data_IF_001065436656
#
_entry.id   IF_001065436656
#
_cell.length_a   1.000
_cell.length_b   1.000
_cell.length_c   1.000
_cell.angle_alpha   90.00
_cell.angle_beta   90.00
_cell.angle_gamma   90.00
#
_symmetry.space_group_name_H-M   'P 1'
#
loop_
_entity.id
_entity.type
_entity.pdbx_description
1 polymer ?
#
# COMPACT_ATOMS: atom_id res chain seq x y z
N UNK A 1 -16.07 11.76 -3.47
CA UNK A 1 -16.26 10.16 -3.30
C UNK A 1 -17.26 9.83 -1.82
N UNK A 2 -18.04 9.58 -1.84
CA UNK A 2 -19.03 9.07 -0.21
C UNK A 2 -18.41 7.83 0.42
N UNK A 3 -16.91 7.81 0.25
CA UNK A 3 -16.51 6.02 0.82
C UNK A 3 -16.04 5.88 1.91
N UNK A 4 -15.75 7.11 2.79
CA UNK A 4 -15.52 7.33 4.53
C UNK A 4 -17.03 7.32 5.18
N UNK A 5 -17.66 7.91 4.28
CA UNK A 5 -19.25 7.49 4.93
C UNK A 5 -19.70 6.66 5.15
N UNK A 6 -19.27 5.54 3.76
CA UNK A 6 -19.96 4.30 3.84
C UNK A 6 -18.91 3.40 4.58
N UNK A 7 -17.45 4.13 4.74
CA UNK A 7 -16.92 3.13 5.89
C UNK A 7 -17.18 3.19 7.46
N UNK A 8 -17.82 5.16 7.78
CA UNK A 8 -18.77 5.09 9.03
C UNK A 8 -19.56 4.47 9.13
N UNK A 9 -20.64 3.98 8.36
CA UNK A 9 -22.04 3.35 8.51
C UNK A 9 -21.35 2.11 8.87
N UNK A 10 -20.63 1.25 8.15
CA UNK A 10 -19.86 0.14 8.07
C UNK A 10 -19.79 -0.48 9.47
N UNK A 11 -18.76 0.81 9.95
CA UNK A 11 -18.61 0.99 11.62
C UNK A 11 -19.16 0.93 12.62
N UNK A 12 -20.47 1.21 12.57
CA UNK A 12 -21.61 1.79 13.74
C UNK A 12 -21.55 3.40 13.65
N UNK A 13 -20.94 4.27 12.55
CA UNK A 13 -21.09 5.39 12.82
C UNK A 13 -22.27 6.44 12.91
N UNK A 14 -23.26 6.99 13.79
CA UNK A 14 -24.72 7.12 13.24
C UNK A 14 -24.44 8.98 12.79
N UNK A 15 -23.97 9.64 13.40
CA UNK A 15 -23.39 10.98 12.65
C UNK A 15 -21.36 11.46 12.33
N UNK A 16 -21.68 11.66 11.96
CA UNK A 16 -19.93 12.01 11.30
C UNK A 16 -20.43 13.82 10.90
N UNK A 17 -19.37 14.73 11.81
CA UNK A 17 -19.06 15.96 10.98
C UNK A 17 -18.50 15.58 9.55
N UNK A 18 -18.11 17.31 9.00
CA UNK A 18 -17.40 17.40 7.61
C UNK A 18 -16.10 17.61 8.00
N UNK A 19 -15.63 17.89 9.18
CA UNK A 19 -14.25 18.47 9.53
C UNK A 19 -13.64 16.87 9.32
N UNK A 20 -14.16 15.69 10.82
CA UNK A 20 -13.73 14.39 10.56
C UNK A 20 -13.46 13.78 9.22
N UNK A 21 -14.38 13.99 7.80
CA UNK A 21 -14.82 13.36 6.87
C UNK A 21 -13.03 13.64 6.08
N UNK A 22 -12.44 14.85 6.26
CA UNK A 22 -11.84 15.42 6.01
C UNK A 22 -9.92 15.19 6.48
N UNK A 23 -10.34 14.76 8.01
CA UNK A 23 -9.28 14.91 8.70
C UNK A 23 -9.21 13.54 8.34
N UNK A 24 -10.02 12.76 7.99
CA UNK A 24 -9.63 11.10 7.95
C UNK A 24 -9.17 11.03 6.32
N UNK A 25 -8.81 11.46 4.86
CA UNK A 25 -8.50 11.44 3.95
C UNK A 25 -7.12 11.81 4.42
N UNK A 26 -6.68 12.88 5.10
CA UNK A 26 -5.35 13.05 5.05
C UNK A 26 -4.90 11.91 5.87
N UNK A 27 -5.32 11.64 6.88
CA UNK A 27 -4.40 9.93 7.32
C UNK A 27 -4.97 8.75 6.66
N UNK A 28 -5.41 8.72 5.43
CA UNK A 28 -5.73 7.68 4.72
C UNK A 28 -4.72 7.64 3.59
N UNK A 29 -4.52 9.15 3.71
CA UNK A 29 -3.59 9.78 2.17
C UNK A 29 -1.67 9.24 2.76
N UNK A 30 -1.38 9.85 4.17
CA UNK A 30 -0.17 9.29 4.80
C UNK A 30 -0.14 8.11 4.84
N UNK A 31 -1.47 7.14 5.53
CA UNK A 31 -0.79 6.13 5.56
C UNK A 31 -0.92 5.22 4.30
N UNK A 32 -1.34 5.42 3.20
CA UNK A 32 -0.90 5.28 2.01
C UNK A 32 0.38 5.43 1.27
N UNK A 33 1.04 6.67 1.44
CA UNK A 33 2.49 6.92 1.12
C UNK A 33 3.41 6.13 2.18
N UNK A 34 2.84 6.02 3.39
CA UNK A 34 3.62 5.32 4.07
C UNK A 34 3.81 4.10 3.40
N UNK A 35 2.75 3.13 3.34
CA UNK A 35 2.86 1.81 3.21
C UNK A 35 3.78 1.89 1.34
N UNK A 36 3.88 2.81 0.72
CA UNK A 36 3.94 3.03 -0.68
C UNK A 36 6.08 2.68 -0.56
N UNK A 37 6.32 4.24 0.76
CA UNK A 37 7.57 4.13 0.69
C UNK A 37 7.77 3.01 0.97
N UNK A 38 7.55 1.89 2.36
CA UNK A 38 7.67 1.15 2.47
C UNK A 38 8.56 0.13 2.10
N UNK A 39 7.15 -0.47 0.99
CA UNK A 39 7.49 -1.35 0.12
C UNK A 39 8.49 -0.99 -0.74
N UNK A 40 8.82 0.25 -1.91
CA UNK A 40 9.62 0.99 -2.48
C UNK A 40 11.08 0.38 -1.50
N UNK A 41 11.49 1.14 -0.66
CA UNK A 41 12.57 1.01 -0.03
C UNK A 41 12.84 -0.60 0.36
N UNK A 42 11.72 -1.37 0.42
CA UNK A 42 12.36 -2.67 0.75
C UNK A 42 12.75 -3.22 -0.60
N UNK A 43 12.39 -2.86 -1.61
CA UNK A 43 12.84 -3.40 -3.35
C UNK A 43 14.11 -2.66 -3.74
N UNK A 44 14.39 -1.16 -3.04
CA UNK A 44 15.22 -0.53 -3.34
C UNK A 44 16.78 -0.93 -2.69
N UNK A 45 16.38 -1.75 -1.46
CA UNK A 45 17.58 -2.09 -0.58
C UNK A 45 17.64 -3.62 -0.65
N UNK A 46 16.62 -4.58 -0.86
CA UNK A 46 16.66 -6.14 -0.90
C UNK A 46 16.71 -6.82 -2.42
N UNK A 47 16.40 -5.65 -3.39
CA UNK A 47 16.12 -6.33 -5.30
C UNK A 47 17.16 -6.06 -5.85
N UNK A 48 17.99 -5.10 -5.92
CA UNK A 48 18.69 -4.23 -7.00
C UNK A 48 18.22 -4.28 -7.90
N UNK A 49 17.25 -4.66 -8.11
CA UNK A 49 16.09 -4.43 -9.69
C UNK A 49 15.00 -4.08 -9.18
N UNK A 50 14.54 -2.55 -10.50
CA UNK A 50 13.04 -1.79 -10.35
C UNK A 50 11.88 -3.02 -10.29
N UNK A 51 11.73 -3.93 -10.16
CA UNK A 51 10.36 -5.06 -10.07
C UNK A 51 9.81 -5.01 -8.85
N UNK A 52 8.67 -5.01 -8.43
CA UNK A 52 7.73 -4.55 -7.56
C UNK A 52 6.90 -6.49 -7.40
N UNK A 53 6.81 -7.00 -6.37
CA UNK A 53 6.12 -7.79 -6.41
C UNK A 53 5.22 -7.57 -4.95
N UNK A 54 4.05 -8.52 -5.55
CA UNK A 54 3.07 -8.90 -4.23
C UNK A 54 3.92 -8.75 -3.01
N UNK A 55 4.49 -10.15 -2.84
CA UNK A 55 5.05 -9.87 -1.64
C UNK A 55 6.42 -8.85 -0.84
N UNK A 56 6.88 -8.11 -1.67
CA UNK A 56 7.41 -6.85 -1.24
C UNK A 56 6.17 -6.13 -0.81
N UNK A 57 4.84 -5.70 -0.96
CA UNK A 57 3.92 -4.88 -0.64
C UNK A 57 3.59 -5.45 0.24
N UNK A 58 3.60 -6.86 0.51
CA UNK A 58 2.74 -7.91 2.06
C UNK A 58 3.79 -7.29 3.11
N UNK A 59 5.35 -7.78 3.13
CA UNK A 59 6.49 -8.16 3.54
C UNK A 59 6.71 -6.90 4.30
N UNK A 60 7.05 -5.82 3.27
CA UNK A 60 8.13 -4.15 3.60
C UNK A 60 7.03 -3.88 5.18
N UNK A 61 5.54 -4.04 4.86
CA UNK A 61 5.28 -2.73 6.00
C UNK A 61 4.52 -4.01 7.08
N UNK A 62 4.51 -5.31 6.84
CA UNK A 62 4.62 -6.59 7.99
C UNK A 62 6.04 -6.30 9.06
N UNK A 63 6.82 -5.72 8.43
CA UNK A 63 8.13 -5.86 9.62
C UNK A 63 7.96 -4.48 10.52
N UNK A 64 6.99 -3.71 9.87
CA UNK A 64 6.70 -2.31 10.28
C UNK A 64 5.23 -2.80 11.72
N UNK A 65 4.79 -3.73 11.88
CA UNK A 65 3.29 -3.74 12.49
C UNK A 65 2.20 -3.75 11.55
N UNK A 66 2.11 -3.01 10.26
CA UNK A 66 1.03 -2.65 9.70
C UNK A 66 0.76 -3.54 8.57
N UNK A 67 0.24 -4.86 9.35
CA UNK A 67 -0.32 -5.77 8.46
C UNK A 67 -1.19 -5.80 7.22
N UNK A 68 -1.19 -5.97 6.53
CA UNK A 68 -2.13 -5.89 5.43
C UNK A 68 -3.08 -7.40 4.62
N UNK A 69 -4.14 -6.95 5.76
CA UNK A 69 -5.43 -8.25 6.30
C UNK A 69 -5.77 -8.47 4.61
N UNK A 70 -6.05 -9.29 4.03
CA UNK A 70 -7.26 -9.86 3.58
C UNK A 70 -6.67 -10.14 1.74
N UNK A 71 -5.30 -9.89 1.69
CA UNK A 71 -4.35 -10.73 0.54
C UNK A 71 -4.24 -12.17 0.66
N UNK A 72 -5.09 -12.88 0.44
CA UNK A 72 -4.93 -14.55 0.48
C UNK A 72 -3.78 -14.90 -0.25
N UNK A 73 -2.99 -15.23 1.27
CA UNK A 73 -2.00 -16.75 0.28
C UNK A 73 -2.31 -17.79 -0.03
N UNK A 74 -3.47 -18.02 -0.74
CA UNK A 74 -3.72 -19.36 -1.20
C UNK A 74 -2.63 -19.99 -2.18
N UNK A 75 -1.19 -20.72 -1.49
CA UNK A 75 -0.37 -20.86 -2.27
C UNK A 75 -0.61 -22.11 -3.19
N UNK A 76 -1.08 -22.51 -4.42
CA UNK A 76 -0.37 -23.23 -5.40
C UNK A 76 0.87 -23.08 -5.54
N UNK A 77 1.24 -24.47 -4.60
CA UNK A 77 3.10 -25.04 -5.60
C UNK A 77 3.07 -24.26 -6.99
N UNK A 78 4.19 -23.98 -7.18
CA UNK A 78 4.76 -22.76 -7.95
C UNK A 78 4.29 -21.53 -8.11
N UNK A 79 4.39 -20.70 -6.78
CA UNK A 79 4.54 -19.16 -7.45
C UNK A 79 6.05 -19.16 -7.97
N UNK A 80 5.85 -19.22 -8.95
CA UNK A 80 7.40 -18.20 -10.07
C UNK A 80 6.48 -16.83 -9.77
N UNK A 81 7.83 -16.25 -9.64
CA UNK A 81 7.35 -14.44 -9.37
C UNK A 81 5.85 -13.73 -10.71
N UNK A 82 5.18 -14.02 -10.39
CA UNK A 82 4.35 -13.42 -11.56
C UNK A 82 4.78 -12.13 -11.43
N UNK A 83 5.78 -11.75 -12.75
CA UNK A 83 6.53 -10.44 -12.88
C UNK A 83 5.30 -10.10 -13.77
N UNK A 84 4.62 -9.39 -12.92
CA UNK A 84 4.47 -7.73 -13.81
C UNK A 84 5.79 -7.04 -13.74
N UNK A 85 6.21 -7.37 -15.20
CA UNK A 85 6.98 -6.33 -15.77
C UNK A 85 5.59 -5.71 -15.67
N UNK A 86 5.75 -4.60 -14.75
CA UNK A 86 5.66 -3.00 -14.91
C UNK A 86 6.80 -2.88 -16.20
N UNK A 87 7.23 -2.71 -16.96
CA UNK A 87 8.52 -2.64 -17.73
C UNK A 87 8.59 -0.99 -17.66
N UNK A 88 9.79 -0.70 -17.11
CA UNK A 88 10.58 0.83 -16.82
C UNK A 88 9.44 1.92 -16.70
N UNK A 89 8.94 1.64 -15.97
CA UNK A 89 7.77 2.92 -15.29
C UNK A 89 8.78 4.19 -14.98
N UNK A 90 8.73 5.09 -15.58
CA UNK A 90 9.23 6.40 -15.11
C UNK A 90 8.52 6.66 -13.36
N UNK A 91 7.32 5.89 -13.23
CA UNK A 91 6.88 6.55 -12.12
C UNK A 91 7.77 5.75 -10.81
N UNK A 92 8.59 4.59 -11.26
CA UNK A 92 9.58 4.66 -9.84
C UNK A 92 10.63 5.24 -9.76
N UNK A 93 11.22 5.77 -10.82
CA UNK A 93 12.05 7.02 -10.44
C UNK A 93 11.71 8.07 -9.71
N UNK A 94 10.10 8.57 -10.37
CA UNK A 94 9.34 9.44 -9.56
C UNK A 94 8.79 9.41 -8.14
N UNK A 95 8.91 7.72 -8.11
CA UNK A 95 8.34 7.20 -6.42
C UNK A 95 9.51 7.25 -5.40
N UNK A 96 11.13 7.10 -6.17
CA UNK A 96 11.97 7.03 -5.76
C UNK A 96 12.29 8.38 -4.76
N UNK A 97 11.96 10.01 -5.99
CA UNK A 97 12.48 11.28 -5.42
C UNK A 97 11.01 11.54 -4.68
N UNK A 98 10.04 10.94 -4.12
CA UNK A 98 8.84 11.23 -3.31
C UNK A 98 9.68 10.83 -1.86
N UNK A 99 10.14 9.64 -1.92
CA UNK A 99 10.56 8.83 -0.48
C UNK A 99 11.98 9.26 -0.28
N UNK A 100 13.05 10.15 -1.01
CA UNK A 100 14.22 10.79 -0.49
C UNK A 100 13.99 11.90 -0.33
#
# INVERSE_FOLDING_TARGET
>A
RPAIRCLARRGGVKRISSFICEETRDVLNIFLKNVIRDSVTYTSTASGTSSMYTLNVVYAPNRSGRTLHGLGTEAPCVMSPVRYDIPSCPLFSSLLSIVH
#
